data_IF_977460961616
#
_entry.id   IF_977460961616
#
_cell.length_a   1.000
_cell.length_b   1.000
_cell.length_c   1.000
_cell.angle_alpha   90.00
_cell.angle_beta   90.00
_cell.angle_gamma   90.00
#
_symmetry.space_group_name_H-M   'P 1'
#
loop_
_entity.id
_entity.type
_entity.pdbx_description
1 polymer ?
#
# COMPACT_ATOMS: atom_id res chain seq x y z
N UNK A 1 0.30 -15.11 3.09
CA UNK A 1 1.63 -14.17 2.40
C UNK A 1 0.89 -12.58 1.47
N UNK A 2 0.94 -11.62 1.92
CA UNK A 2 -0.09 -10.92 1.57
C UNK A 2 0.92 -10.30 -0.17
N UNK A 3 -0.06 -10.25 -0.81
CA UNK A 3 0.15 -9.83 -2.17
C UNK A 3 -0.87 -8.75 -2.60
N UNK A 4 -0.23 -7.71 -3.54
CA UNK A 4 -0.91 -7.08 -4.07
C UNK A 4 -0.59 -6.87 -5.63
N UNK A 5 -1.60 -6.71 -6.66
CA UNK A 5 -0.87 -7.01 -7.59
C UNK A 5 -0.65 -5.32 -8.22
N UNK A 6 0.44 -5.14 -9.03
CA UNK A 6 0.75 -3.96 -9.22
C UNK A 6 1.17 -3.25 -10.90
N UNK A 7 0.25 -2.20 -10.55
CA UNK A 7 0.22 -1.60 -12.42
C UNK A 7 0.95 -0.22 -12.61
N UNK A 8 1.52 -0.32 -13.36
CA UNK A 8 1.97 1.11 -13.60
C UNK A 8 1.74 1.91 -14.15
N UNK A 9 1.78 3.29 -14.22
CA UNK A 9 1.28 4.65 -14.96
C UNK A 9 1.67 5.91 -15.09
N UNK A 10 1.78 6.55 -15.73
CA UNK A 10 3.00 7.70 -16.15
C UNK A 10 1.66 8.66 -15.01
N UNK A 11 2.13 9.78 -14.59
CA UNK A 11 1.36 11.01 -13.55
C UNK A 11 0.25 11.70 -14.41
N UNK A 12 0.99 12.05 -15.92
CA UNK A 12 -0.43 12.49 -17.06
C UNK A 12 -1.43 11.64 -16.54
N UNK A 13 -1.97 10.19 -16.30
CA UNK A 13 -2.49 9.44 -16.90
C UNK A 13 -3.23 10.05 -14.85
N UNK A 14 -2.76 10.56 -13.97
CA UNK A 14 -3.21 10.91 -12.37
C UNK A 14 -4.35 11.84 -12.83
N UNK A 15 -3.82 12.77 -13.59
CA UNK A 15 -4.68 14.25 -13.70
C UNK A 15 -5.99 14.01 -14.94
N UNK A 16 -5.19 13.40 -15.87
CA UNK A 16 -6.69 13.17 -17.17
C UNK A 16 -7.25 12.19 -16.86
N UNK A 17 -6.73 10.68 -16.57
CA UNK A 17 -7.55 9.75 -16.22
C UNK A 17 -7.31 8.97 -14.79
N UNK A 18 -7.81 9.79 -14.15
CA UNK A 18 -8.13 9.83 -12.87
C UNK A 18 -9.04 7.93 -12.26
N UNK A 19 -10.32 8.64 -13.14
CA UNK A 19 -11.46 7.65 -12.92
C UNK A 19 -11.03 6.23 -13.03
N UNK A 20 -9.99 6.26 -14.18
CA UNK A 20 -9.71 5.11 -14.65
C UNK A 20 -8.54 4.05 -13.45
N UNK A 21 -7.53 5.02 -12.80
CA UNK A 21 -6.90 4.97 -11.77
C UNK A 21 -7.47 4.39 -10.78
N UNK A 22 -8.99 4.93 -10.26
CA UNK A 22 -9.66 4.45 -8.78
C UNK A 22 -10.23 3.51 -9.17
N UNK A 23 -10.67 3.14 -10.32
CA UNK A 23 -11.14 2.34 -10.55
C UNK A 23 -10.65 1.04 -10.45
N UNK A 24 -9.17 0.70 -11.80
CA UNK A 24 -8.48 -0.02 -10.99
C UNK A 24 -7.82 -0.59 -9.41
N UNK A 25 -8.26 0.86 -8.97
CA UNK A 25 -8.04 0.54 -7.08
C UNK A 25 -9.08 -0.71 -6.27
N UNK A 26 -9.75 0.54 -6.74
CA UNK A 26 -11.24 -0.48 -6.39
C UNK A 26 -11.60 -1.65 -7.07
N UNK A 27 -11.60 -1.46 -8.08
CA UNK A 27 -12.39 -3.56 -8.47
C UNK A 27 -11.36 -3.77 -8.80
N UNK A 28 -10.13 -3.77 -9.02
CA UNK A 28 -9.48 -4.51 -8.99
C UNK A 28 -8.14 -4.72 -8.06
N UNK A 29 -8.49 -3.86 -7.01
CA UNK A 29 -7.56 -4.35 -5.68
C UNK A 29 -5.85 -4.27 -6.14
N UNK A 30 -5.70 -3.55 -7.16
CA UNK A 30 -4.41 -2.89 -7.38
C UNK A 30 -4.05 -1.47 -6.80
N UNK A 31 -2.75 -2.18 -6.68
CA UNK A 31 -1.54 -0.66 -6.67
C UNK A 31 -1.41 -0.32 -7.56
N UNK A 32 -1.70 1.17 -7.56
CA UNK A 32 -0.87 1.82 -9.19
C UNK A 32 0.02 2.77 -8.79
N UNK A 33 1.37 2.63 -9.28
CA UNK A 33 3.04 2.65 -9.21
C UNK A 33 2.28 4.46 -10.12
N UNK A 34 2.64 5.33 -9.65
CA UNK A 34 2.85 6.66 -10.32
C UNK A 34 4.00 7.05 -10.93
N UNK A 35 4.38 7.08 -12.08
CA UNK A 35 5.83 7.48 -12.28
C UNK A 35 5.96 8.90 -12.56
N UNK A 36 7.48 9.29 -12.15
CA UNK A 36 7.67 10.46 -13.27
C UNK A 36 9.05 10.13 -13.71
N UNK A 37 9.18 10.74 -14.93
CA UNK A 37 10.25 10.39 -15.63
C UNK A 37 10.87 9.02 -15.57
N UNK A 38 10.30 7.99 -15.72
CA UNK A 38 10.07 6.79 -15.43
C UNK A 38 10.51 6.25 -14.47
N UNK A 39 10.41 6.97 -13.27
CA UNK A 39 10.61 6.03 -12.20
C UNK A 39 9.30 6.39 -10.89
N UNK A 40 9.45 5.76 -10.08
CA UNK A 40 8.15 5.89 -9.27
C UNK A 40 7.97 6.99 -8.30
N UNK A 41 7.26 7.49 -8.55
CA UNK A 41 7.26 8.32 -7.73
C UNK A 41 6.06 8.73 -6.74
N UNK A 42 4.67 8.07 -6.72
CA UNK A 42 3.67 7.93 -6.08
C UNK A 42 3.17 6.57 -5.75
N UNK A 43 2.13 6.24 -5.02
CA UNK A 43 1.24 4.76 -5.16
C UNK A 43 -0.38 5.25 -4.96
N UNK A 44 -0.91 4.76 -6.02
CA UNK A 44 -2.14 4.79 -5.71
C UNK A 44 -3.06 3.74 -4.83
N UNK A 45 -3.75 3.73 -4.34
CA UNK A 45 -4.39 2.75 -3.48
C UNK A 45 -5.91 3.25 -3.17
N UNK A 46 -6.35 1.85 -2.95
CA UNK A 46 -8.22 2.29 -2.64
C UNK A 46 -8.49 2.22 -1.00
N UNK A 47 -9.03 3.29 -0.39
CA UNK A 47 -9.13 3.67 0.96
C UNK A 47 -9.01 1.99 1.98
N UNK A 48 -10.00 1.67 1.69
CA UNK A 48 -9.63 0.19 1.89
C UNK A 48 -8.43 -0.64 2.07
N UNK A 49 -7.89 -0.38 0.97
CA UNK A 49 -6.93 -1.53 0.88
C UNK A 49 -5.22 -0.68 2.04
N UNK A 50 -5.39 0.71 1.90
CA UNK A 50 -4.45 1.49 2.76
C UNK A 50 -4.89 1.06 3.95
N UNK A 51 -6.25 1.01 4.62
CA UNK A 51 -6.59 0.58 6.20
C UNK A 51 -6.31 -1.01 6.47
N UNK A 52 -6.27 -1.77 5.52
CA UNK A 52 -5.93 -3.37 5.49
C UNK A 52 -4.39 -3.22 5.72
N UNK A 53 -3.59 -2.43 5.05
CA UNK A 53 -2.62 -2.56 4.71
C UNK A 53 -1.19 -1.92 6.14
N UNK A 54 -2.36 -0.63 6.58
CA UNK A 54 -2.39 -0.20 7.81
C UNK A 54 -2.18 -0.74 9.03
N UNK A 55 -3.33 -1.42 9.17
CA UNK A 55 -3.50 -2.61 10.41
C UNK A 55 -2.54 -3.55 10.55
N UNK A 56 -2.10 -4.46 9.23
CA UNK A 56 -1.24 -5.37 9.31
C UNK A 56 0.05 -5.03 9.82
N UNK A 57 0.49 -3.71 8.99
CA UNK A 57 1.52 -3.54 9.56
C UNK A 57 1.27 -2.94 11.47
N UNK A 58 0.68 -2.20 11.54
CA UNK A 58 0.57 -2.25 13.06
C UNK A 58 0.39 -3.16 14.20
N UNK A 59 -0.26 -4.38 13.70
CA UNK A 59 -0.60 -5.55 14.01
C UNK A 59 1.09 -6.27 14.27
N UNK A 60 1.47 -6.12 13.20
CA UNK A 60 3.35 -6.94 13.08
C UNK A 60 4.02 -6.06 14.35
N UNK A 61 4.22 -4.69 14.33
CA UNK A 61 5.12 -4.01 15.13
C UNK A 61 4.38 -4.19 16.71
N UNK A 62 3.20 -4.41 16.87
CA UNK A 62 2.43 -5.03 18.31
C UNK A 62 3.88 -6.20 18.31
N UNK A 63 3.34 -7.02 17.29
CA UNK A 63 3.72 -8.52 17.92
C UNK A 63 5.20 -8.56 17.96
N UNK A 64 5.93 -7.20 17.30
CA UNK A 64 7.33 -7.41 17.11
C UNK A 64 7.85 -7.02 19.10
N UNK A 65 6.98 -6.13 19.27
CA UNK A 65 7.03 -5.34 20.23
C UNK A 65 6.74 -6.01 21.45
N UNK A 66 6.07 -6.76 21.71
CA UNK A 66 5.79 -8.33 22.95
C UNK A 66 6.83 -8.88 22.44
N UNK A 67 7.75 -9.22 21.56
CA UNK A 67 8.08 -10.83 21.71
C UNK A 67 9.37 -9.87 21.80
N UNK A 68 9.34 -8.47 22.21
CA UNK A 68 10.98 -8.13 22.28
C UNK A 68 11.03 -7.75 23.38
N UNK A 69 9.98 -7.29 24.41
CA UNK A 69 10.26 -7.14 25.98
C UNK A 69 10.21 -8.22 26.78
N UNK A 70 9.46 -9.62 25.83
CA UNK A 70 9.63 -11.04 26.52
C UNK A 70 11.39 -11.43 26.49
N UNK A 71 11.85 -11.30 25.59
CA UNK A 71 13.34 -11.54 24.92
C UNK A 71 13.91 -10.55 26.48
N UNK A 72 13.84 -9.20 26.26
CA UNK A 72 14.57 -8.59 27.53
C UNK A 72 14.06 -9.33 28.69
N UNK A 73 13.06 -9.58 29.29
CA UNK A 73 12.93 -9.97 30.41
C UNK A 73 12.11 -9.33 31.11
N UNK A 74 11.33 -8.36 30.36
CA UNK A 74 10.14 -7.28 30.90
C UNK A 74 9.22 -7.62 30.62
N UNK A 75 8.16 -8.68 31.86
CA UNK A 75 7.16 -8.81 31.49
C UNK A 75 6.13 -8.10 31.99
#
# INVERSE_FOLDING_TARGET
MYHIRESIRPSADLRNHYNEISKQCWEENEAVIITVNGRGDTVSLSYDEYKSMKSRIELLELLAEADEDVANGRV
#
